data_IF_763485702896
#
_entry.id   IF_763485702896
#
_cell.length_a   1.000
_cell.length_b   1.000
_cell.length_c   1.000
_cell.angle_alpha   90.00
_cell.angle_beta   90.00
_cell.angle_gamma   90.00
#
_symmetry.space_group_name_H-M   'P 1'
#
loop_
_entity.id
_entity.type
_entity.pdbx_description
1 polymer ?
#
# COMPACT_ATOMS: atom_id res chain seq x y z
N UNK A 1 8.54 19.50 -0.18
CA UNK A 1 7.52 19.94 0.34
C UNK A 1 8.28 20.59 1.85
N UNK A 2 7.73 21.70 2.54
CA UNK A 2 7.88 21.99 3.83
C UNK A 2 7.50 22.16 5.30
N UNK A 3 6.03 21.94 4.97
CA UNK A 3 4.51 21.82 5.59
C UNK A 3 3.34 21.75 4.94
N UNK A 4 2.28 20.80 5.67
CA UNK A 4 0.91 20.87 5.15
C UNK A 4 -0.10 22.77 5.87
N UNK A 5 -0.52 23.26 5.16
CA UNK A 5 -1.15 24.55 5.40
C UNK A 5 -2.49 24.22 6.04
N UNK A 6 -3.31 22.65 6.82
CA UNK A 6 -4.45 22.47 7.28
C UNK A 6 -3.89 22.21 8.98
N UNK A 7 -4.68 22.26 9.23
CA UNK A 7 -4.89 21.71 11.04
C UNK A 7 -5.14 20.37 11.16
N UNK A 8 -5.54 19.51 10.13
CA UNK A 8 -6.74 18.54 10.61
C UNK A 8 -5.83 17.12 9.71
N UNK A 9 -6.06 16.04 9.93
CA UNK A 9 -6.42 14.87 9.17
C UNK A 9 -6.66 14.72 7.64
N UNK A 10 -6.70 14.96 6.82
CA UNK A 10 -7.25 15.05 5.67
C UNK A 10 -7.14 14.08 4.40
N UNK A 11 -7.34 13.26 3.75
CA UNK A 11 -7.67 12.24 2.66
C UNK A 11 -8.14 12.67 1.56
N UNK A 12 -7.68 12.41 0.92
CA UNK A 12 -8.29 12.08 -1.05
C UNK A 12 -8.15 11.09 -1.39
N UNK A 13 -9.33 10.71 -1.96
CA UNK A 13 -9.29 8.95 -2.24
C UNK A 13 -10.40 8.98 -3.84
N UNK A 14 -9.94 8.09 -4.58
CA UNK A 14 -10.28 8.00 -5.93
C UNK A 14 -10.26 5.87 -5.53
N UNK A 15 -11.56 5.38 -5.69
CA UNK A 15 -12.20 4.33 -5.88
C UNK A 15 -13.09 4.04 -7.04
N UNK A 16 -12.07 3.76 -7.84
CA UNK A 16 -13.24 3.36 -9.23
C UNK A 16 -11.62 2.79 -10.57
N UNK A 17 -12.51 3.06 -11.45
CA UNK A 17 -12.00 3.21 -12.80
C UNK A 17 -10.52 3.80 -13.09
N UNK A 18 -9.66 2.80 -13.33
CA UNK A 18 -8.45 3.78 -13.31
C UNK A 18 -8.11 5.34 -14.80
N UNK A 19 -8.38 6.23 -14.46
CA UNK A 19 -8.79 7.56 -15.67
C UNK A 19 -7.49 8.35 -14.65
N UNK A 20 -6.26 8.11 -15.57
CA UNK A 20 -4.90 8.96 -15.19
C UNK A 20 -5.14 10.26 -15.22
N UNK A 21 -5.87 10.93 -16.36
CA UNK A 21 -5.49 12.51 -16.17
C UNK A 21 -6.70 13.11 -15.29
N UNK A 22 -7.90 12.81 -15.25
CA UNK A 22 -8.43 12.78 -13.78
C UNK A 22 -7.91 12.49 -12.41
N UNK A 23 -7.39 11.42 -12.06
CA UNK A 23 -6.61 11.50 -10.64
C UNK A 23 -5.44 11.90 -10.47
N UNK A 24 -4.93 12.58 -11.43
CA UNK A 24 -3.76 13.40 -11.32
C UNK A 24 -3.95 14.61 -11.51
N UNK A 25 -5.08 15.35 -12.04
CA UNK A 25 -5.95 16.59 -11.86
C UNK A 25 -6.69 16.85 -10.96
N UNK A 26 -7.14 15.97 -10.04
CA UNK A 26 -8.34 16.14 -8.59
C UNK A 26 -7.10 16.03 -7.66
N UNK A 27 -5.53 14.85 -7.54
CA UNK A 27 -4.91 14.38 -6.77
C UNK A 27 -4.47 15.89 -6.68
N UNK A 28 -3.43 16.44 -7.88
CA UNK A 28 -2.74 17.57 -8.16
C UNK A 28 -3.51 19.13 -7.54
N UNK A 29 -4.80 19.14 -7.70
CA UNK A 29 -5.57 20.27 -7.11
C UNK A 29 -5.60 20.09 -5.91
N UNK A 30 -5.93 18.96 -5.30
CA UNK A 30 -6.22 18.72 -3.88
C UNK A 30 -4.74 19.10 -3.02
N UNK A 31 -3.85 18.54 -3.60
CA UNK A 31 -2.89 18.46 -2.83
C UNK A 31 -1.78 19.62 -2.01
N UNK A 32 -2.26 20.42 -3.78
CA UNK A 32 -1.95 22.49 -3.91
C UNK A 32 -2.66 22.98 -3.09
N UNK A 33 -3.52 22.64 -2.63
CA UNK A 33 -4.60 23.64 -2.11
C UNK A 33 -4.32 23.02 0.09
N UNK A 34 -3.65 22.52 -0.12
CA UNK A 34 -3.41 22.20 0.92
C UNK A 34 -1.94 21.95 1.13
N UNK A 35 -1.09 22.37 0.79
CA UNK A 35 0.42 22.68 0.61
C UNK A 35 1.16 24.03 -0.14
N UNK A 36 2.27 24.14 0.12
CA UNK A 36 3.01 25.11 -0.54
C UNK A 36 3.67 25.01 -2.05
N UNK A 37 3.05 24.12 -2.80
CA UNK A 37 3.81 23.08 -3.75
C UNK A 37 2.80 23.99 -4.90
N UNK A 38 3.77 23.81 -6.50
CA UNK A 38 2.75 24.85 -7.28
C UNK A 38 2.05 23.00 -7.63
N UNK A 39 0.47 23.33 -8.56
CA UNK A 39 -0.38 22.40 -8.93
C UNK A 39 0.61 21.60 -9.98
N UNK A 40 1.87 21.96 -10.78
CA UNK A 40 2.60 21.70 -11.58
C UNK A 40 3.39 20.90 -11.47
N UNK A 41 3.75 20.67 -10.22
CA UNK A 41 5.03 20.05 -9.50
C UNK A 41 4.08 19.04 -9.13
N UNK A 42 3.26 18.96 -8.78
CA UNK A 42 2.76 18.32 -8.04
C UNK A 42 1.86 17.34 -8.92
N UNK A 43 1.35 17.51 -10.15
CA UNK A 43 0.88 16.82 -11.26
C UNK A 43 1.97 16.02 -11.74
N UNK A 44 3.13 16.63 -12.63
CA UNK A 44 4.63 15.64 -12.79
C UNK A 44 4.53 14.35 -11.61
N UNK A 45 4.56 14.99 -10.62
CA UNK A 45 5.00 13.21 -9.43
C UNK A 45 4.10 12.74 -9.67
N UNK A 46 2.81 12.81 -9.24
CA UNK A 46 1.57 12.22 -9.57
C UNK A 46 2.18 11.22 -10.85
N UNK A 47 2.02 11.66 -11.81
CA UNK A 47 1.83 10.74 -13.35
C UNK A 47 3.04 10.12 -13.27
N UNK A 48 4.36 10.26 -12.80
CA UNK A 48 5.66 10.05 -13.17
C UNK A 48 5.17 8.53 -11.80
N UNK A 49 4.93 8.48 -10.60
CA UNK A 49 4.09 7.49 -9.77
C UNK A 49 3.01 6.68 -10.16
N UNK A 50 2.15 7.32 -11.25
CA UNK A 50 1.10 6.42 -11.77
C UNK A 50 1.64 5.51 -12.67
N UNK A 51 2.64 5.99 -13.81
CA UNK A 51 3.19 5.62 -14.65
C UNK A 51 4.11 4.37 -14.17
N UNK A 52 5.31 5.13 -13.23
CA UNK A 52 5.91 3.39 -12.63
C UNK A 52 5.33 2.40 -12.05
N UNK A 53 4.51 2.56 -11.28
CA UNK A 53 3.35 1.78 -10.73
C UNK A 53 2.82 0.83 -11.62
N UNK A 54 1.84 1.49 -12.83
CA UNK A 54 1.42 1.13 -13.97
C UNK A 54 2.16 -0.29 -15.01
N UNK A 55 3.38 0.78 -15.21
CA UNK A 55 4.87 -0.21 -16.09
C UNK A 55 4.75 -1.23 -15.52
N UNK A 56 5.29 -1.52 -13.83
CA UNK A 56 5.84 -2.41 -12.73
C UNK A 56 4.82 -3.51 -12.76
N UNK A 57 3.51 -3.20 -12.41
CA UNK A 57 1.96 -4.14 -12.33
C UNK A 57 1.85 -4.90 -13.90
N UNK A 58 1.88 -3.66 -14.80
CA UNK A 58 1.91 -4.54 -16.34
C UNK A 58 3.35 -5.84 -17.06
N UNK A 59 4.42 -5.47 -16.38
CA UNK A 59 5.47 -6.35 -16.47
C UNK A 59 5.56 -7.39 -15.61
N UNK A 60 5.61 -7.24 -14.59
CA UNK A 60 5.42 -7.90 -13.80
C UNK A 60 4.90 -8.67 -12.84
N UNK A 61 3.61 -8.12 -12.69
CA UNK A 61 2.20 -8.77 -11.82
C UNK A 61 1.25 -9.60 -12.71
N UNK A 62 1.04 -8.71 -14.16
CA UNK A 62 0.35 -9.14 -14.83
C UNK A 62 -1.36 -8.96 -14.40
N UNK A 63 -1.54 -8.15 -13.48
CA UNK A 63 -2.55 -7.86 -12.56
C UNK A 63 -3.87 -6.66 -13.75
N UNK A 64 -5.32 -6.87 -13.88
CA UNK A 64 -5.73 -5.98 -14.72
C UNK A 64 -5.63 -4.44 -13.63
N UNK A 65 -5.55 -3.65 -14.47
CA UNK A 65 -5.35 -2.07 -14.13
C UNK A 65 -6.57 -1.01 -14.48
N UNK A 66 -7.38 -2.17 -14.75
CA UNK A 66 -8.92 -1.25 -15.08
C UNK A 66 -9.58 -0.57 -14.47
N UNK A 67 -9.24 -0.65 -12.68
CA UNK A 67 -9.77 0.49 -11.84
C UNK A 67 -8.71 0.13 -11.25
N UNK A 68 -8.57 1.25 -10.01
CA UNK A 68 -7.77 1.63 -8.76
C UNK A 68 -8.19 1.91 -7.79
N UNK A 69 -7.46 1.93 -6.44
CA UNK A 69 -7.50 2.36 -5.22
C UNK A 69 -6.70 2.93 -4.98
N UNK A 70 -6.57 4.64 -5.39
CA UNK A 70 -5.75 5.70 -4.94
C UNK A 70 -6.02 6.37 -3.97
N UNK A 71 -5.10 6.76 -3.39
CA UNK A 71 -5.43 7.83 -1.36
C UNK A 71 -4.05 8.70 -1.68
N UNK A 72 -4.51 9.37 -1.05
CA UNK A 72 -3.33 10.77 -0.33
C UNK A 72 -4.06 10.93 1.34
N UNK A 73 -2.85 10.18 2.06
CA UNK A 73 -3.17 11.10 3.45
C UNK A 73 -2.17 12.01 3.98
N UNK A 74 -2.91 12.94 4.45
CA UNK A 74 -2.71 14.18 4.83
C UNK A 74 -2.58 14.09 6.23
N UNK A 75 -1.42 13.51 7.39
CA UNK A 75 -1.14 13.33 8.61
C UNK A 75 -0.54 14.37 9.30
N UNK A 76 -1.06 15.22 10.51
CA UNK A 76 -0.52 15.96 11.74
C UNK A 76 0.30 15.14 12.29
N UNK A 77 1.29 15.58 13.07
CA UNK A 77 2.23 15.22 14.17
C UNK A 77 1.07 14.66 15.58
N UNK A 78 1.51 13.75 15.40
CA UNK A 78 0.75 12.58 16.63
C UNK A 78 1.75 11.51 16.95
N UNK A 79 0.94 10.78 17.92
CA UNK A 79 1.36 9.93 18.86
C UNK A 79 1.49 8.52 18.84
N UNK A 80 0.28 8.62 17.61
CA UNK A 80 -0.03 7.08 17.83
C UNK A 80 0.24 6.77 16.77
N UNK A 81 1.89 6.28 16.23
CA UNK A 81 3.08 5.59 16.20
C UNK A 81 4.16 5.81 16.34
N UNK A 82 4.64 6.69 17.70
CA UNK A 82 5.35 6.42 18.70
C UNK A 82 5.97 4.96 18.87
N UNK A 83 4.97 3.87 19.01
CA UNK A 83 4.96 2.49 18.80
C UNK A 83 4.83 2.03 17.93
N UNK A 84 5.25 1.40 16.57
CA UNK A 84 5.15 1.12 15.24
C UNK A 84 4.38 -0.03 15.61
N UNK A 85 3.31 -0.10 14.02
CA UNK A 85 2.61 -0.98 14.41
C UNK A 85 2.90 -2.01 13.04
N UNK A 86 3.83 -2.64 13.35
CA UNK A 86 4.57 -4.23 12.50
C UNK A 86 3.64 -4.65 11.42
N UNK A 87 3.18 -4.82 10.34
CA UNK A 87 2.90 -5.94 10.02
C UNK A 87 2.54 -5.98 8.55
N UNK A 88 1.98 -7.69 7.76
CA UNK A 88 2.18 -7.59 6.33
C UNK A 88 0.77 -7.28 6.59
N UNK A 89 0.15 -6.67 4.92
CA UNK A 89 -0.75 -6.59 4.26
C UNK A 89 -1.47 -7.90 3.69
N UNK A 90 -2.31 -8.36 4.50
CA UNK A 90 -3.62 -9.46 3.95
C UNK A 90 -3.90 -9.48 2.60
N UNK A 91 -4.84 -9.97 2.24
CA UNK A 91 -5.11 -10.04 0.82
C UNK A 91 -6.63 -8.54 0.99
N UNK A 92 -6.28 -8.25 0.30
CA UNK A 92 -7.18 -6.25 -0.19
C UNK A 92 -8.50 -7.00 -0.86
N UNK A 93 -8.84 -7.78 -1.64
CA UNK A 93 -9.52 -8.34 -1.74
C UNK A 93 -9.69 -9.84 -2.77
N UNK A 94 -10.50 -10.47 -2.92
CA UNK A 94 -10.57 -12.22 -3.77
C UNK A 94 -10.12 -11.38 -5.05
N UNK A 95 -8.97 -12.16 -5.19
CA UNK A 95 -8.13 -12.60 -6.64
C UNK A 95 -9.03 -12.94 -7.78
N UNK A 96 -9.32 -12.33 -8.77
CA UNK A 96 -10.58 -13.38 -9.64
C UNK A 96 -9.30 -13.80 -10.71
N UNK A 97 -8.13 -13.45 -10.48
CA UNK A 97 -7.13 -13.55 -11.75
C UNK A 97 -6.46 -14.91 -11.72
N UNK A 98 -7.09 -15.85 -10.84
CA UNK A 98 -6.35 -17.58 -10.82
C UNK A 98 -7.19 -18.09 -10.12
N UNK A 99 -8.41 -18.62 -10.49
CA UNK A 99 -8.89 -20.12 -9.96
C UNK A 99 -8.28 -21.15 -9.78
N UNK A 100 -7.85 -21.56 -8.93
CA UNK A 100 -7.67 -23.09 -8.46
C UNK A 100 -7.02 -23.21 -6.96
N UNK A 101 -7.91 -23.36 -6.15
CA UNK A 101 -8.31 -23.47 -4.88
C UNK A 101 -9.66 -23.80 -5.10
N UNK A 102 -10.14 -25.39 -6.08
CA UNK A 102 -10.77 -26.18 -5.70
C UNK A 102 -9.69 -26.84 -4.89
N UNK A 103 -10.21 -27.64 -3.47
CA UNK A 103 -10.16 -28.67 -2.92
C UNK A 103 -9.92 -30.56 -3.39
N UNK A 104 -9.27 -31.10 -2.68
CA UNK A 104 -8.80 -32.63 -3.18
C UNK A 104 -7.35 -32.44 -4.03
N UNK A 105 -6.80 -32.70 -3.09
CA UNK A 105 -5.62 -33.91 -4.30
C UNK A 105 -6.30 -34.80 -4.45
N UNK A 106 -6.75 -34.94 -6.12
CA UNK A 106 -7.00 -36.28 -6.36
C UNK A 106 -5.88 -36.32 -7.25
N UNK A 107 -4.56 -37.50 -7.80
CA UNK A 107 -3.83 -37.77 -8.07
C UNK A 107 -4.20 -37.69 -9.99
N UNK A 108 -3.76 -37.24 -10.37
CA UNK A 108 -4.23 -36.81 -12.37
C UNK A 108 -3.26 -36.10 -12.69
N UNK A 109 -2.44 -36.92 -13.22
CA UNK A 109 -1.20 -36.58 -14.34
C UNK A 109 -1.63 -35.73 -15.18
N UNK A 110 -1.84 -33.97 -15.44
CA UNK A 110 -1.76 -33.42 -15.88
C UNK A 110 -0.55 -32.53 -16.56
N UNK A 111 0.02 -32.51 -17.43
CA UNK A 111 1.34 -32.12 -17.98
C UNK A 111 0.63 -30.50 -18.48
N UNK A 112 -0.24 -29.96 -17.57
CA UNK A 112 -0.53 -28.38 -17.69
C UNK A 112 0.28 -27.72 -16.98
N UNK A 113 1.48 -26.72 -17.31
CA UNK A 113 2.21 -25.92 -16.65
C UNK A 113 1.52 -24.97 -15.66
N UNK A 114 1.95 -25.51 -14.17
CA UNK A 114 1.15 -24.94 -12.99
C UNK A 114 1.00 -23.20 -13.14
N UNK A 115 0.16 -22.84 -13.42
CA UNK A 115 -0.58 -21.04 -13.49
C UNK A 115 0.38 -20.82 -12.58
N UNK A 116 1.04 -19.98 -12.59
CA UNK A 116 1.71 -18.86 -11.84
C UNK A 116 0.76 -18.11 -10.56
N UNK A 117 0.70 -18.05 -9.54
CA UNK A 117 0.32 -17.75 -8.85
C UNK A 117 -0.27 -15.86 -9.19
N UNK A 118 -1.32 -15.26 -9.08
CA UNK A 118 -0.98 -13.93 -9.50
C UNK A 118 -0.70 -13.04 -8.25
N UNK A 119 0.43 -12.71 -9.00
CA UNK A 119 0.91 -11.31 -7.49
C UNK A 119 0.22 -10.07 -7.30
N UNK A 120 -0.43 -9.32 -6.61
CA UNK A 120 -0.87 -8.20 -6.54
C UNK A 120 -0.09 -7.30 -5.75
N UNK A 121 0.24 -6.24 -5.65
CA UNK A 121 0.94 -5.11 -5.33
C UNK A 121 -0.20 -3.91 -4.72
N UNK A 122 0.19 -2.84 -3.91
CA UNK A 122 -0.03 -1.77 -3.31
C UNK A 122 1.56 -1.11 -3.66
N UNK A 123 1.36 0.03 -4.45
CA UNK A 123 2.00 0.78 -4.45
C UNK A 123 2.20 2.22 -3.44
N UNK A 124 3.08 2.52 -3.10
CA UNK A 124 3.44 3.57 -2.12
C UNK A 124 4.57 4.67 -2.20
N UNK A 125 3.87 5.59 -1.97
CA UNK A 125 5.12 7.02 -1.39
C UNK A 125 5.09 8.17 -0.69
N UNK A 126 6.26 8.28 0.48
CA UNK A 126 6.31 9.53 0.80
C UNK A 126 6.60 10.54 0.15
N UNK A 127 5.51 11.64 0.39
CA UNK A 127 5.89 13.43 -0.44
C UNK A 127 6.47 14.49 0.35
N UNK A 128 6.00 14.15 1.60
CA UNK A 128 6.44 14.67 3.09
C UNK A 128 6.66 13.97 4.34
N UNK A 129 7.47 14.50 5.07
CA UNK A 129 7.66 13.77 6.41
C UNK A 129 8.62 12.32 6.22
N UNK A 130 8.10 11.86 7.42
CA UNK A 130 8.69 10.29 7.38
C UNK A 130 8.68 9.61 6.79
N UNK A 131 9.75 8.25 5.81
CA UNK A 131 9.28 7.49 5.13
C UNK A 131 8.67 6.16 6.19
N UNK A 132 7.96 5.19 5.30
CA UNK A 132 7.25 4.68 5.89
C UNK A 132 8.67 3.05 6.05
N UNK A 133 8.55 2.72 7.38
CA UNK A 133 9.50 1.93 7.91
C UNK A 133 9.25 0.28 7.32
N UNK A 134 10.37 -0.43 6.51
CA UNK A 134 10.66 -1.32 6.09
C UNK A 134 11.79 -2.90 6.92
N UNK A 135 11.22 -3.84 6.87
CA UNK A 135 12.37 -4.60 7.54
C UNK A 135 12.75 -5.44 6.08
N UNK A 136 13.71 -5.53 6.10
CA UNK A 136 14.24 -6.28 4.87
C UNK A 136 13.68 -7.77 5.33
N UNK A 137 13.66 -8.96 4.71
CA UNK A 137 13.15 -10.31 4.78
C UNK A 137 14.22 -11.24 5.20
N UNK A 138 14.46 -11.05 6.45
CA UNK A 138 15.12 -12.26 7.39
C UNK A 138 14.85 -13.51 7.67
N UNK A 139 15.26 -14.58 8.18
CA UNK A 139 14.93 -15.38 8.97
C UNK A 139 14.01 -15.19 10.03
N UNK A 140 14.53 -14.06 10.98
CA UNK A 140 14.34 -13.49 12.23
C UNK A 140 13.19 -12.76 11.96
N UNK A 141 12.99 -11.96 10.63
CA UNK A 141 11.55 -11.05 10.60
C UNK A 141 10.47 -11.86 10.57
N UNK A 142 10.92 -13.09 9.82
CA UNK A 142 9.92 -13.91 9.25
C UNK A 142 9.17 -15.09 10.47
N UNK A 143 10.34 -15.48 11.05
CA UNK A 143 9.67 -16.01 12.84
C UNK A 143 9.07 -15.43 13.94
N UNK A 144 9.76 -14.51 13.55
CA UNK A 144 8.84 -12.99 14.84
C UNK A 144 7.55 -13.01 14.34
N UNK A 145 6.95 -12.49 13.10
CA UNK A 145 5.73 -12.49 12.50
C UNK A 145 4.78 -14.19 12.78
N UNK A 146 5.17 -14.85 12.33
CA UNK A 146 4.58 -16.47 12.43
C UNK A 146 4.43 -16.33 14.48
N UNK A 147 5.38 -16.80 14.97
CA UNK A 147 5.30 -16.68 16.56
C UNK A 147 4.13 -15.89 16.94
N UNK A 148 3.69 -14.66 16.55
CA UNK A 148 2.67 -13.72 16.82
C UNK A 148 1.65 -13.78 16.55
N UNK A 149 1.37 -14.70 15.33
CA UNK A 149 0.30 -15.00 14.03
C UNK A 149 -1.24 -15.22 15.46
N UNK A 150 -0.77 -16.09 16.35
CA UNK A 150 -2.09 -16.52 17.38
C UNK A 150 -2.42 -15.25 18.43
N UNK A 151 -2.15 -14.49 18.45
CA UNK A 151 -1.92 -13.24 19.74
C UNK A 151 -2.99 -12.78 19.24
N UNK A 152 -3.54 -11.84 20.49
CA UNK A 152 -4.76 -10.52 19.72
C UNK A 152 -3.61 -9.13 19.47
N UNK A 153 -4.58 -8.66 18.10
CA UNK A 153 -3.75 -7.45 17.81
C UNK A 153 -2.95 -6.81 18.78
N UNK A 154 -3.49 -6.17 19.90
CA UNK A 154 -2.60 -5.45 20.81
C UNK A 154 -1.53 -6.16 21.53
N UNK A 155 -1.19 -7.35 21.26
CA UNK A 155 -0.08 -8.31 22.14
C UNK A 155 0.70 -8.41 20.49
N UNK A 156 0.39 -9.10 20.07
CA UNK A 156 0.92 -8.54 18.79
C UNK A 156 1.57 -7.12 18.40
N UNK A 157 1.24 -6.43 18.38
CA UNK A 157 1.89 -5.08 18.22
C UNK A 157 3.03 -4.51 19.02
N UNK A 158 2.40 -4.69 20.30
CA UNK A 158 3.65 -4.81 21.65
C UNK A 158 4.74 -5.50 21.51
N UNK A 159 4.52 -7.03 20.86
CA UNK A 159 5.84 -8.12 20.59
C UNK A 159 6.52 -8.00 19.94
N UNK A 160 6.10 -7.72 18.60
CA UNK A 160 6.88 -6.91 17.30
C UNK A 160 7.06 -5.79 17.37
N UNK A 161 7.08 -4.58 18.03
CA UNK A 161 7.39 -3.25 18.34
C UNK A 161 9.07 -3.89 19.14
N UNK A 162 8.78 -4.62 20.52
CA UNK A 162 9.70 -4.67 21.31
C UNK A 162 11.20 -5.83 20.79
N UNK A 163 10.81 -6.56 19.36
CA UNK A 163 11.34 -7.96 18.79
C UNK A 163 12.30 -6.94 17.67
N UNK A 164 11.30 -6.03 17.18
CA UNK A 164 12.44 -5.10 16.06
C UNK A 164 12.81 -3.98 16.26
N UNK A 165 12.79 -3.48 17.92
CA UNK A 165 13.46 -2.66 18.39
C UNK A 165 14.99 -1.83 17.92
N UNK A 166 15.95 -3.45 17.13
CA UNK A 166 17.05 -3.18 17.09
C UNK A 166 17.49 -3.24 15.74
N UNK A 167 16.40 -3.77 14.30
CA UNK A 167 16.53 -4.28 13.79
C UNK A 167 16.85 -3.03 12.44
N UNK A 168 17.80 -3.19 11.53
CA UNK A 168 18.16 -2.11 10.54
C UNK A 168 17.06 -2.30 9.48
N UNK A 169 16.66 -0.91 9.62
CA UNK A 169 15.54 -0.73 8.54
C UNK A 169 15.78 -0.45 7.05
N UNK A 170 15.14 -0.45 5.78
CA UNK A 170 15.36 -0.45 4.48
C UNK A 170 15.84 1.27 4.45
N UNK A 171 16.88 1.21 3.80
CA UNK A 171 16.83 2.75 3.95
C UNK A 171 15.72 3.71 2.58
N UNK A 172 15.38 4.27 2.81
CA UNK A 172 14.20 4.93 1.89
C UNK A 172 14.86 6.73 2.01
N UNK A 173 14.55 7.11 0.99
CA UNK A 173 14.13 8.83 0.94
C UNK A 173 12.80 8.87 0.60
N UNK A 174 12.35 10.26 0.56
CA UNK A 174 11.52 11.35 -0.09
C UNK A 174 10.79 10.73 -1.64
N UNK A 175 9.94 10.28 -1.81
CA UNK A 175 9.97 9.86 -3.45
C UNK A 175 10.30 8.91 -3.49
N UNK A 176 10.94 8.03 -2.83
CA UNK A 176 10.97 6.54 -3.57
C UNK A 176 9.73 5.83 -3.55
N UNK A 177 9.43 4.85 -4.64
CA UNK A 177 8.40 3.67 -4.56
C UNK A 177 8.62 2.66 -3.60
N UNK A 178 7.97 2.35 -2.66
CA UNK A 178 7.37 0.91 -2.74
C UNK A 178 6.43 0.53 -3.13
N UNK A 179 6.92 -0.86 -3.64
CA UNK A 179 5.89 -1.80 -4.00
C UNK A 179 5.89 -2.83 -2.80
N UNK A 180 4.27 -3.40 -2.12
CA UNK A 180 4.03 -4.09 -1.17
C UNK A 180 3.58 -5.10 -1.95
N UNK A 181 4.04 -6.21 -2.09
CA UNK A 181 2.85 -7.35 -2.04
C UNK A 181 2.24 -7.74 -1.06
N UNK A 182 0.95 -8.72 -1.44
CA UNK A 182 0.30 -8.65 0.02
C UNK A 182 -0.36 -10.29 -0.49
N UNK A 183 -0.50 -10.68 0.70
CA UNK A 183 -1.51 -12.00 0.85
C UNK A 183 -0.39 -13.13 0.63
N UNK A 184 0.82 -13.14 1.32
CA UNK A 184 1.78 -13.78 1.07
C UNK A 184 2.92 -13.65 2.25
N UNK A 185 3.37 -14.79 2.68
CA UNK A 185 4.41 -15.12 3.56
C UNK A 185 5.19 -14.27 3.41
N UNK A 186 5.86 -13.88 2.67
CA UNK A 186 7.32 -12.90 2.33
C UNK A 186 6.21 -11.60 1.94
N UNK A 187 5.57 -10.97 2.10
CA UNK A 187 4.71 -9.91 1.70
C UNK A 187 6.12 -8.77 2.43
N UNK A 188 6.16 -7.71 2.55
CA UNK A 188 6.90 -6.94 2.95
C UNK A 188 6.80 -6.77 4.44
N UNK A 189 7.28 -6.89 5.27
CA UNK A 189 6.97 -6.78 6.78
C UNK A 189 7.28 -4.45 6.82
N UNK A 190 6.28 -3.84 7.53
CA UNK A 190 6.32 -2.74 7.45
C UNK A 190 5.43 -2.08 8.56
N UNK A 191 6.24 -0.54 8.75
CA UNK A 191 5.13 0.30 9.67
C UNK A 191 5.03 2.07 9.36
N UNK A 192 3.72 2.28 9.74
CA UNK A 192 4.23 3.77 9.94
C UNK A 192 5.36 4.30 10.71
N UNK A 193 6.02 5.55 10.34
CA UNK A 193 6.96 5.56 11.55
C UNK A 193 6.85 6.78 12.36
N UNK A 194 7.36 7.08 13.41
CA UNK A 194 6.73 8.18 14.06
C UNK A 194 6.74 9.31 13.30
N UNK A 195 5.73 9.76 13.60
CA UNK A 195 5.37 11.76 13.03
C UNK A 195 5.14 12.22 14.13
N UNK A 196 5.53 12.06 15.99
CA UNK A 196 5.15 12.64 16.73
C UNK A 196 5.91 14.63 16.57
N UNK A 197 6.73 14.68 15.29
CA UNK A 197 7.32 15.68 15.33
C UNK A 197 7.31 16.30 14.09
N UNK A 198 6.21 15.66 12.96
CA UNK A 198 6.08 16.00 11.23
C UNK A 198 4.91 15.46 10.80
N UNK A 199 4.20 16.87 10.15
CA UNK A 199 3.70 16.57 8.99
C UNK A 199 3.83 15.37 7.84
N UNK A 200 3.11 14.35 7.65
CA UNK A 200 3.50 13.53 6.58
C UNK A 200 2.08 13.27 5.33
N UNK A 201 2.76 13.41 3.82
CA UNK A 201 2.04 12.91 3.24
C UNK A 201 2.32 11.68 2.58
N UNK A 202 1.48 10.51 2.56
CA UNK A 202 1.51 9.12 2.41
C UNK A 202 0.58 8.84 0.82
N UNK A 203 1.20 8.78 0.08
CA UNK A 203 0.33 7.83 -1.33
C UNK A 203 0.28 7.14 -1.62
N UNK A 204 -0.61 6.01 -1.77
CA UNK A 204 -1.11 4.63 -2.09
C UNK A 204 -1.79 4.63 -3.14
N UNK A 205 -1.47 3.26 -4.03
CA UNK A 205 -2.15 2.79 -5.06
C UNK A 205 -2.50 1.84 -4.85
N UNK A 206 -3.36 0.65 -5.27
CA UNK A 206 -3.49 -0.45 -5.89
C UNK A 206 -4.40 -0.49 -6.99
N UNK A 207 -4.15 -1.96 -8.16
CA UNK A 207 -4.70 -1.87 -9.43
C UNK A 207 -5.55 -3.46 -9.31
N UNK A 208 -6.74 -3.13 -9.71
CA UNK A 208 -7.29 -4.76 -10.12
C UNK A 208 -8.27 -4.05 -11.21
N UNK A 209 -9.73 -5.41 -11.19
CA UNK A 209 -10.49 -5.35 -12.24
C UNK A 209 -11.13 -4.38 -11.59
N UNK A 210 -12.25 -4.22 -12.39
CA UNK A 210 -13.82 -3.34 -11.97
C UNK A 210 -14.22 -4.04 -10.79
N UNK A 211 -14.18 -5.41 -11.14
CA UNK A 211 -15.26 -6.27 -10.55
C UNK A 211 -14.78 -6.42 -8.84
N UNK A 212 -13.30 -6.69 -8.60
CA UNK A 212 -12.29 -6.98 -7.65
C UNK A 212 -12.37 -5.63 -6.82
N UNK A 213 -12.69 -4.21 -7.47
CA UNK A 213 -12.25 -3.16 -6.84
C UNK A 213 -14.21 -2.57 -6.55
N UNK A 214 -14.99 -2.92 -7.00
CA UNK A 214 -16.55 -2.58 -6.38
C UNK A 214 -16.97 -3.43 -5.37
N UNK A 215 -16.51 -4.90 -5.08
CA UNK A 215 -16.34 -5.77 -4.37
C UNK A 215 -15.66 -5.02 -2.92
N UNK A 216 -14.58 -4.79 -2.93
CA UNK A 216 -13.72 -3.63 -1.79
C UNK A 216 -14.83 -2.48 -1.65
N UNK A 217 -15.00 -2.01 -2.83
CA UNK A 217 -15.96 -0.78 -2.15
C UNK A 217 -17.21 -0.79 -1.57
N UNK A 218 -17.38 -2.01 -1.86
CA UNK A 218 -18.88 -2.30 -0.83
C UNK A 218 -18.77 -2.88 0.00
N UNK A 219 -17.64 -3.57 0.53
CA UNK A 219 -16.92 -4.12 2.16
C UNK A 219 -16.61 -3.48 3.10
N UNK A 220 -16.19 -1.97 2.10
CA UNK A 220 -15.49 -0.57 2.90
C UNK A 220 -16.44 0.40 3.37
N UNK A 221 -17.97 0.02 2.93
CA UNK A 221 -19.04 1.21 2.70
C UNK A 221 -18.92 2.20 1.75
N UNK A 222 -18.06 2.25 0.88
CA UNK A 222 -17.40 3.23 -0.13
C UNK A 222 -18.02 3.14 -1.63
N UNK A 223 -18.30 4.68 -2.20
CA UNK A 223 -18.93 4.28 -3.61
C UNK A 223 -17.80 4.60 -4.54
N UNK A 224 -18.19 3.19 -5.63
CA UNK A 224 -17.21 3.61 -6.80
C UNK A 224 -17.39 4.40 -7.70
N UNK A 225 -16.12 4.76 -8.38
CA UNK A 225 -16.03 5.97 -9.23
C UNK A 225 -15.91 5.11 -11.05
N UNK A 226 -17.02 5.32 -11.34
CA UNK A 226 -16.92 4.79 -12.89
C UNK A 226 -16.02 5.39 -14.07
#
# INVERSE_FOLDING_TARGET
MKSLNTNKNIDYNWFGGFDHHKIVTEAASFLSSHTSLSASCISSTFSDFLNIARKYCDEHERCPTEACWFTIRLTKPSDVFVMPRWHQDGRMFDCTCLHSHSEHENEGSSSEPRKEKAIHSKYATTLLGPCTLLLPETSFVRSSMIEVASLSHEEERIQLAKRFENEEFASLVVGDIIRFTWGDEDSPVHSEPDISCSDRVFVSLMFGSKEELRKMCKWRDMEFRE
#
